data_IF_488327233200
#
_entry.id   IF_488327233200
#
_cell.length_a   1.000
_cell.length_b   1.000
_cell.length_c   1.000
_cell.angle_alpha   90.00
_cell.angle_beta   90.00
_cell.angle_gamma   90.00
#
_symmetry.space_group_name_H-M   'P 1'
#
loop_
_entity.id
_entity.type
_entity.pdbx_description
1 polymer ?
#
# COMPACT_ATOMS: atom_id res chain seq x y z
N UNK A 1 -11.81 51.48 63.06
CA UNK A 1 -10.34 50.97 63.34
C UNK A 1 -10.86 50.04 62.48
N UNK A 2 -10.01 49.61 61.15
CA UNK A 2 -10.11 48.57 60.02
C UNK A 2 -9.66 49.10 59.07
N UNK A 3 -7.92 49.37 59.02
CA UNK A 3 -7.28 48.01 58.14
C UNK A 3 -7.34 48.02 56.76
N UNK A 4 -6.11 48.53 56.18
CA UNK A 4 -5.33 48.01 54.75
C UNK A 4 -5.77 47.33 53.70
N UNK A 5 -6.50 48.02 52.63
CA UNK A 5 -7.00 47.25 51.43
C UNK A 5 -5.03 47.08 51.07
N UNK A 6 -5.30 45.79 50.62
CA UNK A 6 -4.02 45.10 49.78
C UNK A 6 -3.85 45.13 48.86
N UNK A 7 -2.19 45.01 48.32
CA UNK A 7 -1.84 45.12 47.03
C UNK A 7 -2.00 43.63 45.96
N UNK A 8 -2.40 44.32 44.87
CA UNK A 8 -2.77 43.72 43.96
C UNK A 8 -1.11 42.57 42.89
N UNK A 9 -1.10 41.62 42.76
CA UNK A 9 0.27 40.86 42.77
C UNK A 9 -0.65 40.21 41.08
N UNK A 10 0.41 40.32 40.06
CA UNK A 10 0.62 40.11 38.82
C UNK A 10 0.87 39.09 38.77
N UNK A 11 1.03 38.17 38.15
CA UNK A 11 1.99 36.76 37.82
C UNK A 11 2.66 36.82 36.87
N UNK A 12 4.32 37.24 37.26
CA UNK A 12 5.45 36.63 35.96
C UNK A 12 5.41 35.66 35.51
N UNK A 13 5.11 35.51 34.11
CA UNK A 13 5.51 34.80 33.05
C UNK A 13 6.81 35.23 32.42
N UNK A 14 8.03 34.21 32.81
CA UNK A 14 9.34 34.13 32.28
C UNK A 14 9.12 34.31 30.70
N UNK A 15 9.89 35.07 29.94
CA UNK A 15 9.75 34.98 28.48
C UNK A 15 10.84 34.59 28.32
N UNK A 16 10.46 33.61 27.43
CA UNK A 16 11.80 32.50 26.66
C UNK A 16 12.22 33.45 25.72
N UNK A 17 14.09 33.91 25.71
CA UNK A 17 14.68 34.31 24.78
C UNK A 17 14.34 33.44 23.24
N UNK A 18 14.28 34.13 21.95
CA UNK A 18 14.48 32.81 20.74
C UNK A 18 15.57 32.41 20.75
N UNK A 19 15.65 31.13 20.58
CA UNK A 19 16.58 30.63 20.12
C UNK A 19 17.73 30.65 18.60
N UNK A 20 18.89 31.41 19.08
CA UNK A 20 19.33 31.92 17.42
C UNK A 20 19.76 30.58 16.76
N UNK A 21 19.44 30.20 15.73
CA UNK A 21 19.52 29.23 15.00
C UNK A 21 21.01 29.66 14.46
N UNK A 22 22.35 28.85 14.91
CA UNK A 22 23.31 28.65 14.42
C UNK A 22 23.34 28.16 12.64
N UNK A 23 24.44 28.62 11.63
CA UNK A 23 24.13 28.07 10.88
C UNK A 23 24.65 26.60 10.46
N UNK A 24 23.99 25.14 10.16
CA UNK A 24 24.02 24.04 10.35
C UNK A 24 25.08 23.69 9.37
N UNK A 25 25.91 23.17 9.46
CA UNK A 25 27.43 22.47 8.73
C UNK A 25 26.50 21.60 8.07
N UNK A 26 26.48 21.73 6.48
CA UNK A 26 25.98 21.05 5.66
C UNK A 26 27.34 19.05 6.72
N UNK A 27 26.20 18.38 6.33
CA UNK A 27 26.98 16.74 6.72
C UNK A 27 25.96 15.59 5.79
N UNK A 28 26.51 15.11 5.00
CA UNK A 28 26.11 13.93 4.21
C UNK A 28 24.98 14.44 2.88
N UNK A 29 25.23 13.57 2.07
CA UNK A 29 24.29 14.01 0.73
C UNK A 29 23.16 12.45 0.72
N UNK A 30 22.61 12.43 2.00
CA UNK A 30 21.37 11.74 2.37
C UNK A 30 19.93 12.27 1.82
N UNK A 31 19.37 11.85 0.85
CA UNK A 31 18.40 12.09 0.22
C UNK A 31 16.90 11.91 1.36
N UNK A 32 16.94 12.74 1.72
CA UNK A 32 16.42 13.11 3.17
C UNK A 32 14.04 12.68 2.55
N UNK A 33 14.16 11.58 2.45
CA UNK A 33 12.41 11.18 2.17
C UNK A 33 11.57 12.08 3.18
N UNK A 34 10.85 12.60 2.71
CA UNK A 34 9.91 13.86 3.53
C UNK A 34 8.97 14.11 2.46
N UNK A 35 8.66 13.17 1.54
CA UNK A 35 7.17 12.88 0.97
C UNK A 35 6.46 11.82 0.94
N UNK A 36 5.56 11.14 0.26
CA UNK A 36 4.44 10.41 -0.16
C UNK A 36 3.89 9.97 -1.69
N UNK A 37 4.24 8.94 -2.00
CA UNK A 37 3.59 8.58 -3.33
C UNK A 37 2.43 7.77 -3.60
N UNK A 38 1.45 8.03 -3.72
CA UNK A 38 0.43 6.88 -3.34
C UNK A 38 -0.15 6.24 -4.39
N UNK A 39 0.10 4.46 -5.00
CA UNK A 39 0.09 4.17 -6.45
C UNK A 39 -1.22 3.50 -6.40
N UNK A 40 -2.22 3.46 -6.81
CA UNK A 40 -3.52 3.68 -6.30
C UNK A 40 -4.47 3.30 -7.70
N UNK A 41 -5.87 2.24 -8.14
CA UNK A 41 -6.50 2.80 -8.72
C UNK A 41 -7.88 3.71 -8.60
N UNK A 42 -9.01 4.02 -9.81
CA UNK A 42 -10.41 4.76 -9.31
C UNK A 42 -11.66 3.74 -9.41
N UNK A 43 -12.48 3.54 -8.20
CA UNK A 43 -13.46 2.57 -8.57
C UNK A 43 -14.29 3.21 -9.23
N UNK A 44 -14.39 2.77 -10.46
CA UNK A 44 -15.21 3.56 -12.38
C UNK A 44 -15.48 2.68 -12.65
N UNK A 45 -16.65 2.75 -13.25
CA UNK A 45 -17.36 1.58 -14.23
C UNK A 45 -16.74 2.13 -15.54
N UNK A 46 -16.07 2.79 -15.67
CA UNK A 46 -15.62 2.68 -17.27
C UNK A 46 -13.63 2.48 -17.18
N UNK A 47 -13.58 2.18 -18.27
CA UNK A 47 -11.79 1.64 -18.13
C UNK A 47 -10.43 2.17 -17.74
N UNK A 48 -10.77 3.38 -17.88
CA UNK A 48 -10.02 4.57 -16.98
C UNK A 48 -10.06 4.64 -15.37
N UNK A 49 -10.92 3.71 -14.74
CA UNK A 49 -10.69 3.28 -13.59
C UNK A 49 -10.31 2.60 -12.88
N UNK A 50 -9.41 1.62 -13.90
CA UNK A 50 -9.04 0.29 -13.10
C UNK A 50 -7.45 0.30 -14.09
N UNK A 51 -6.84 1.53 -14.13
CA UNK A 51 -5.54 2.54 -14.32
C UNK A 51 -4.62 2.47 -13.42
N UNK A 52 -3.43 2.92 -13.79
CA UNK A 52 -2.21 3.32 -12.40
C UNK A 52 -2.44 4.42 -12.40
N UNK A 53 -3.09 5.07 -11.19
CA UNK A 53 -3.18 6.63 -10.72
C UNK A 53 -1.75 6.86 -9.49
N UNK A 54 -1.57 7.94 -9.49
CA UNK A 54 -0.68 8.78 -8.62
C UNK A 54 -1.62 9.80 -7.58
N UNK A 55 -1.21 9.54 -6.36
CA UNK A 55 -1.05 10.73 -5.57
C UNK A 55 -0.30 11.14 -4.87
N UNK A 56 0.54 11.99 -4.86
CA UNK A 56 1.29 12.81 -3.03
C UNK A 56 0.61 13.39 -2.43
N UNK A 57 1.83 13.45 -1.56
CA UNK A 57 1.66 14.33 -0.08
C UNK A 57 2.77 14.48 0.54
N UNK A 58 2.98 15.81 1.49
CA UNK A 58 4.35 16.29 1.70
C UNK A 58 4.24 15.82 3.16
N UNK A 59 3.41 15.37 4.28
CA UNK A 59 2.99 15.19 5.19
C UNK A 59 2.45 13.42 5.77
N UNK A 60 1.82 13.10 4.78
CA UNK A 60 1.10 12.13 4.46
C UNK A 60 -0.65 12.11 4.98
N UNK A 61 -0.92 13.18 5.15
CA UNK A 61 -2.41 13.32 5.40
C UNK A 61 -3.11 14.22 3.94
N UNK A 62 -2.72 15.17 3.63
CA UNK A 62 -3.05 15.95 2.75
C UNK A 62 -2.85 15.51 1.82
N UNK A 63 -3.80 14.63 0.64
CA UNK A 63 -2.97 14.06 -0.66
C UNK A 63 -3.25 15.27 -1.83
N UNK A 64 -2.31 14.71 -2.69
CA UNK A 64 -2.68 15.55 -4.14
C UNK A 64 -2.71 14.85 -5.66
N UNK A 65 -3.87 15.40 -6.04
CA UNK A 65 -3.48 14.43 -7.35
C UNK A 65 -2.59 14.43 -8.41
N UNK A 66 -2.11 13.78 -9.38
CA UNK A 66 -1.17 13.87 -10.20
C UNK A 66 -1.82 13.84 -11.48
N UNK A 67 -1.42 14.32 -12.58
CA UNK A 67 -2.12 14.14 -14.04
C UNK A 67 -3.36 14.58 -13.86
N UNK A 68 -3.96 16.21 -13.57
CA UNK A 68 -5.06 16.35 -12.95
C UNK A 68 -6.32 15.63 -12.79
N UNK A 69 -6.00 13.96 -12.04
CA UNK A 69 -6.80 13.14 -11.86
C UNK A 69 -6.89 12.47 -12.69
N UNK A 70 -6.33 11.92 -13.82
CA UNK A 70 -5.99 11.20 -15.14
C UNK A 70 -4.82 9.84 -14.47
N UNK A 71 -5.37 8.90 -15.39
CA UNK A 71 -4.17 8.35 -15.38
C UNK A 71 -2.77 8.14 -15.57
N UNK A 72 -1.90 7.64 -14.76
CA UNK A 72 0.04 7.91 -15.64
C UNK A 72 0.24 7.08 -16.30
N UNK A 73 -0.92 5.50 -16.08
CA UNK A 73 0.20 4.61 -16.85
C UNK A 73 -1.09 3.82 -17.15
N UNK A 74 -1.36 3.19 -18.68
CA UNK A 74 -2.17 2.33 -19.18
C UNK A 74 -1.81 1.18 -19.41
N UNK A 75 -2.65 0.10 -18.94
CA UNK A 75 -2.41 -1.21 -19.26
C UNK A 75 -3.12 -1.41 -20.53
N UNK A 76 -2.44 -2.31 -21.37
CA UNK A 76 -2.85 -2.57 -22.55
C UNK A 76 -3.04 -3.84 -23.03
N UNK A 77 -2.23 -5.01 -21.89
CA UNK A 77 -1.81 -6.25 -22.56
C UNK A 77 -2.77 -6.89 -21.15
N UNK A 78 -2.83 -8.12 -21.15
CA UNK A 78 -4.03 -9.01 -20.73
C UNK A 78 -4.90 -8.68 -20.33
N UNK A 79 -6.11 -8.32 -19.16
CA UNK A 79 -7.26 -8.00 -19.09
C UNK A 79 -7.33 -6.10 -19.31
N UNK A 80 -6.15 -5.90 -19.63
CA UNK A 80 -6.12 -4.41 -20.01
C UNK A 80 -6.91 -3.23 -19.23
N UNK A 81 -6.56 -3.85 -17.65
CA UNK A 81 -6.94 -3.03 -16.65
C UNK A 81 -6.23 -3.58 -15.58
N UNK A 82 -5.80 -3.02 -14.54
CA UNK A 82 -4.99 -2.74 -13.53
C UNK A 82 -5.49 -2.39 -12.21
N UNK A 83 -5.58 -3.18 -11.11
CA UNK A 83 -5.86 -3.47 -9.51
C UNK A 83 -4.88 -3.08 -8.43
N UNK A 84 -4.78 -2.97 -7.37
CA UNK A 84 -4.42 -3.77 -6.55
C UNK A 84 -2.79 -3.60 -6.86
N UNK A 85 -2.24 -1.81 -6.81
CA UNK A 85 -0.56 -1.63 -6.64
C UNK A 85 0.11 -1.88 -5.84
N UNK A 86 1.43 -2.33 -5.77
CA UNK A 86 2.25 -2.19 -4.62
C UNK A 86 3.31 -1.06 -5.65
N UNK A 87 4.03 -0.39 -5.01
CA UNK A 87 5.12 0.16 -5.63
C UNK A 87 6.08 0.27 -4.58
N UNK A 88 7.52 -0.08 -5.31
CA UNK A 88 8.85 -0.86 -4.24
C UNK A 88 10.20 -0.10 -5.20
N UNK A 89 10.56 0.85 -4.12
CA UNK A 89 12.19 0.93 -4.49
C UNK A 89 13.11 0.14 -4.18
N UNK A 90 13.51 -0.51 -5.10
CA UNK A 90 14.50 -1.33 -5.53
C UNK A 90 16.07 -0.78 -5.89
N UNK A 91 16.97 -1.87 -5.87
CA UNK A 91 18.35 -1.68 -6.44
C UNK A 91 18.36 -2.34 -7.68
N UNK A 92 18.72 -2.00 -8.87
CA UNK A 92 19.38 -3.28 -9.77
C UNK A 92 20.16 -3.66 -9.49
N UNK A 93 20.11 -5.38 -9.67
CA UNK A 93 21.13 -6.05 -9.52
C UNK A 93 22.49 -6.33 -10.20
N UNK A 94 22.64 -5.70 -11.17
CA UNK A 94 23.72 -5.71 -12.39
C UNK A 94 24.92 -4.22 -12.13
N UNK A 95 23.93 -3.12 -11.92
CA UNK A 95 24.44 -1.97 -11.83
C UNK A 95 24.01 -1.61 -10.17
N UNK A 96 23.64 -2.04 -9.21
CA UNK A 96 23.35 -1.27 -8.10
C UNK A 96 22.78 -0.28 -7.96
N UNK A 97 22.50 0.37 -9.07
CA UNK A 97 21.61 1.37 -9.24
C UNK A 97 20.07 1.44 -8.63
N UNK A 98 19.65 2.61 -7.95
CA UNK A 98 18.35 2.58 -7.41
C UNK A 98 17.26 2.62 -8.77
N UNK A 99 16.40 1.68 -8.53
CA UNK A 99 15.31 1.89 -9.59
C UNK A 99 13.74 1.81 -8.79
N UNK A 100 12.67 1.82 -9.51
CA UNK A 100 11.17 1.61 -9.19
C UNK A 100 10.13 0.37 -9.89
N UNK A 101 9.72 -0.11 -9.31
CA UNK A 101 8.82 -1.40 -9.31
C UNK A 101 7.38 -1.36 -8.73
N UNK A 102 6.39 -0.85 -10.29
CA UNK A 102 4.60 -1.45 -9.39
C UNK A 102 5.03 -2.63 -10.28
N UNK A 103 3.76 -3.23 -9.23
CA UNK A 103 2.94 -4.80 -9.63
C UNK A 103 1.84 -4.50 -9.23
N UNK A 104 1.21 -5.01 -10.04
CA UNK A 104 -0.65 -4.88 -10.00
C UNK A 104 -1.15 -5.79 -10.79
N UNK A 105 -2.46 -6.69 -10.03
CA UNK A 105 -3.15 -7.68 -10.41
C UNK A 105 -3.67 -7.15 -12.16
N UNK A 106 -3.39 -7.82 -12.76
CA UNK A 106 -4.26 -8.23 -13.70
C UNK A 106 -5.89 -8.15 -14.22
N UNK A 107 -6.59 -7.21 -13.89
CA UNK A 107 -7.64 -7.84 -13.86
C UNK A 107 -8.74 -6.23 -14.46
N UNK A 108 -9.41 -6.58 -15.07
CA UNK A 108 -10.57 -5.31 -15.70
C UNK A 108 -11.77 -5.66 -15.36
N UNK A 109 -12.42 -5.09 -13.97
CA UNK A 109 -14.11 -5.06 -14.18
C UNK A 109 -14.79 -4.77 -15.45
N UNK A 110 -14.09 -3.36 -15.65
CA UNK A 110 -14.70 -2.70 -16.66
C UNK A 110 -15.16 -3.58 -18.04
N UNK A 111 -14.08 -4.26 -18.35
CA UNK A 111 -14.04 -5.04 -19.45
C UNK A 111 -14.34 -6.70 -19.98
N UNK A 112 -14.47 -6.97 -18.33
CA UNK A 112 -14.10 -8.68 -18.64
C UNK A 112 -15.71 -8.94 -17.68
N UNK A 113 -15.90 -8.17 -16.55
CA UNK A 113 -16.92 -8.61 -15.63
C UNK A 113 -18.60 -9.26 -16.05
N UNK A 114 -18.99 -8.51 -17.16
CA UNK A 114 -20.06 -9.21 -18.22
C UNK A 114 -19.49 -10.29 -19.06
N UNK A 115 -18.45 -10.03 -19.89
CA UNK A 115 -18.38 -11.21 -21.08
C UNK A 115 -17.63 -12.21 -20.39
N UNK A 116 -16.18 -11.90 -20.12
CA UNK A 116 -15.19 -12.75 -19.74
C UNK A 116 -15.47 -13.43 -18.57
N UNK A 117 -16.10 -13.11 -17.42
CA UNK A 117 -16.31 -12.88 -16.37
C UNK A 117 -17.49 -13.81 -15.46
N UNK A 118 -18.32 -13.57 -16.96
CA UNK A 118 -20.48 -13.58 -16.68
C UNK A 118 -20.88 -13.74 -15.56
N UNK A 119 -20.70 -11.74 -14.94
CA UNK A 119 -20.79 -11.41 -13.45
C UNK A 119 -20.28 -12.29 -12.24
N UNK A 120 -19.46 -13.18 -12.37
CA UNK A 120 -18.61 -13.32 -11.41
C UNK A 120 -17.65 -13.56 -10.39
N UNK A 121 -17.47 -13.08 -9.48
CA UNK A 121 -16.16 -13.26 -8.34
C UNK A 121 -15.72 -14.40 -8.58
N UNK A 122 -16.41 -15.24 -8.27
CA UNK A 122 -15.68 -16.91 -8.69
C UNK A 122 -15.15 -17.31 -9.43
N UNK A 123 -15.72 -16.61 -10.97
CA UNK A 123 -14.93 -17.25 -12.38
C UNK A 123 -13.84 -16.35 -12.28
N UNK A 124 -13.39 -15.08 -11.44
CA UNK A 124 -12.06 -14.60 -11.46
C UNK A 124 -11.54 -14.88 -10.34
N UNK A 125 -11.47 -15.54 -9.78
CA UNK A 125 -11.21 -16.32 -8.46
C UNK A 125 -10.40 -18.07 -8.95
N UNK A 126 -11.14 -18.60 -10.11
CA UNK A 126 -10.72 -19.41 -10.51
C UNK A 126 -10.09 -19.68 -11.63
N UNK A 127 -10.36 -18.66 -13.10
CA UNK A 127 -9.89 -18.39 -13.93
C UNK A 127 -9.57 -17.03 -14.81
N UNK A 128 -9.02 -16.53 -13.64
CA UNK A 128 -8.82 -15.11 -13.88
C UNK A 128 -7.59 -15.08 -14.29
N UNK A 129 -6.84 -14.02 -14.65
CA UNK A 129 -5.30 -13.69 -14.67
C UNK A 129 -4.58 -14.60 -13.91
N UNK A 130 -3.28 -15.19 -14.52
CA UNK A 130 -2.34 -15.98 -13.58
C UNK A 130 -0.70 -14.83 -13.83
N UNK A 131 -0.90 -13.97 -14.16
CA UNK A 131 -0.42 -12.64 -14.20
C UNK A 131 -0.43 -11.45 -13.34
N UNK A 132 1.23 -10.67 -12.88
CA UNK A 132 0.92 -9.72 -12.59
C UNK A 132 1.53 -9.04 -13.34
N UNK A 133 1.11 -8.00 -13.82
CA UNK A 133 1.47 -6.48 -14.35
C UNK A 133 2.48 -5.54 -13.90
N UNK A 134 3.11 -5.58 -14.09
CA UNK A 134 4.74 -4.98 -14.33
C UNK A 134 5.24 -3.80 -14.97
N UNK A 135 6.01 -2.56 -14.44
CA UNK A 135 6.17 -1.79 -14.32
C UNK A 135 7.66 -0.57 -14.06
N UNK A 136 8.51 -0.80 -14.79
CA UNK A 136 9.93 -0.35 -14.01
C UNK A 136 10.13 1.06 -14.69
N UNK A 137 10.85 1.82 -13.57
CA UNK A 137 11.20 3.15 -13.55
C UNK A 137 12.32 3.47 -12.75
N UNK A 138 13.69 4.76 -13.71
CA UNK A 138 14.58 4.99 -12.59
C UNK A 138 14.58 6.43 -12.10
N UNK A 139 13.41 6.67 -12.01
CA UNK A 139 12.92 8.06 -12.01
C UNK A 139 11.54 8.21 -11.57
N UNK A 140 10.39 7.42 -10.95
CA UNK A 140 9.01 7.86 -10.99
C UNK A 140 8.61 8.48 -11.97
N UNK A 141 9.10 8.95 -13.10
CA UNK A 141 8.28 9.42 -14.57
C UNK A 141 8.11 8.84 -15.57
N UNK A 142 9.53 8.75 -15.79
CA UNK A 142 9.69 7.39 -17.37
C UNK A 142 9.64 6.07 -17.09
N UNK A 143 8.96 5.21 -17.27
CA UNK A 143 8.52 3.94 -16.94
C UNK A 143 8.42 3.24 -18.51
N UNK A 144 9.00 1.74 -18.23
CA UNK A 144 8.87 0.69 -19.19
C UNK A 144 7.37 0.62 -19.61
N UNK A 145 7.52 -0.31 -20.84
CA UNK A 145 6.16 -0.67 -21.16
C UNK A 145 5.79 -1.42 -20.35
N UNK A 146 4.30 -1.50 -20.10
CA UNK A 146 4.16 -2.92 -19.22
C UNK A 146 4.68 -4.01 -19.88
N UNK A 147 4.58 -4.63 -18.59
CA UNK A 147 4.77 -6.64 -18.70
C UNK A 147 3.95 -7.00 -18.07
N UNK A 148 3.59 -8.41 -18.74
CA UNK A 148 3.18 -9.54 -17.71
C UNK A 148 4.22 -10.42 -17.20
N UNK A 149 3.72 -10.32 -15.69
CA UNK A 149 5.03 -11.59 -15.22
C UNK A 149 4.08 -12.35 -14.76
N UNK A 150 4.25 -14.04 -15.28
CA UNK A 150 3.79 -15.28 -14.78
C UNK A 150 4.38 -15.85 -13.93
N UNK A 151 4.05 -15.71 -12.61
CA UNK A 151 4.11 -16.19 -11.61
C UNK A 151 3.65 -16.92 -11.16
N UNK A 152 4.53 -18.50 -10.75
CA UNK A 152 3.65 -19.82 -10.28
C UNK A 152 3.87 -20.57 -11.70
N UNK A 153 2.54 -21.76 -11.65
CA UNK A 153 1.86 -22.85 -12.41
C UNK A 153 0.70 -22.14 -12.76
N UNK A 154 0.23 -23.51 -13.17
CA UNK A 154 -0.92 -23.57 -13.99
C UNK A 154 -2.07 -23.83 -12.71
N UNK A 155 -1.90 -24.47 -10.95
CA UNK A 155 -2.66 -24.81 -10.62
C UNK A 155 -3.07 -23.51 -9.67
N UNK A 156 -2.65 -22.09 -10.04
CA UNK A 156 -3.29 -21.12 -9.69
C UNK A 156 -4.64 -20.42 -10.48
N UNK A 157 -5.70 -20.32 -10.06
CA UNK A 157 -6.95 -19.73 -10.47
C UNK A 157 -6.55 -18.37 -10.77
N UNK A 158 -6.07 -17.55 -9.61
CA UNK A 158 -5.47 -15.93 -10.04
C UNK A 158 -4.67 -15.48 -9.53
N UNK A 159 -3.95 -14.44 -9.60
CA UNK A 159 -3.03 -13.87 -8.72
C UNK A 159 -3.42 -12.44 -8.52
N UNK A 160 -4.07 -12.17 -7.01
CA UNK A 160 -4.30 -10.93 -6.93
C UNK A 160 -3.68 -10.20 -5.70
N UNK A 161 -3.93 -8.94 -5.99
CA UNK A 161 -3.38 -7.83 -4.87
C UNK A 161 -1.81 -7.90 -4.06
N UNK A 162 -0.90 -7.83 -5.29
CA UNK A 162 0.64 -8.27 -5.07
C UNK A 162 1.51 -7.04 -3.95
N UNK A 163 2.22 -7.58 -3.23
CA UNK A 163 2.99 -6.48 -2.37
C UNK A 163 3.81 -7.25 -2.18
N UNK A 164 5.42 -6.64 -1.98
CA UNK A 164 6.91 -6.92 -2.00
C UNK A 164 7.32 -6.11 -0.95
N UNK A 165 8.37 -7.11 -0.24
CA UNK A 165 9.19 -6.61 0.83
C UNK A 165 10.44 -7.30 0.99
N UNK A 166 11.77 -6.14 1.02
CA UNK A 166 13.19 -6.50 0.60
C UNK A 166 13.58 -7.26 1.56
N UNK A 167 14.02 -8.53 1.76
CA UNK A 167 14.90 -9.20 2.60
C UNK A 167 16.49 -8.99 2.86
N UNK A 168 16.36 -8.36 3.69
CA UNK A 168 17.83 -7.89 4.14
C UNK A 168 18.46 -9.16 4.45
N UNK A 169 18.61 -9.97 4.95
CA UNK A 169 19.38 -11.38 4.95
C UNK A 169 19.55 -11.62 3.73
N UNK A 170 18.72 -11.94 2.99
CA UNK A 170 18.85 -12.81 1.75
C UNK A 170 18.94 -12.23 0.75
N UNK A 171 18.91 -11.03 0.47
CA UNK A 171 19.45 -9.46 -0.26
C UNK A 171 18.73 -9.77 -1.45
N UNK A 172 17.05 -10.15 -1.36
CA UNK A 172 16.61 -10.66 -2.45
C UNK A 172 15.08 -9.99 -2.04
N UNK A 173 13.57 -10.01 -2.66
CA UNK A 173 12.47 -9.61 -2.54
C UNK A 173 11.65 -10.87 -2.77
N UNK A 174 10.63 -10.68 -1.51
CA UNK A 174 9.40 -11.42 -1.32
C UNK A 174 8.31 -10.71 -1.73
N UNK A 175 7.60 -11.53 -3.19
CA UNK A 175 6.65 -10.81 -3.58
C UNK A 175 5.99 -11.99 -3.30
N UNK A 176 4.34 -11.30 -2.62
CA UNK A 176 3.73 -11.87 -1.89
C UNK A 176 1.63 -11.58 -2.70
N UNK A 177 1.11 -12.49 -2.62
CA UNK A 177 -0.20 -12.32 -3.44
C UNK A 177 -0.93 -13.15 -2.39
N UNK A 178 -2.48 -12.82 -3.49
CA UNK A 178 -3.48 -13.68 -2.72
C UNK A 178 -4.18 -14.86 -3.82
N UNK A 179 -4.65 -15.69 -3.57
CA UNK A 179 -4.60 -16.80 -4.66
C UNK A 179 -5.87 -18.18 -4.48
N UNK A 180 -6.60 -18.69 -5.12
CA UNK A 180 -7.35 -19.57 -5.11
C UNK A 180 -6.28 -20.56 -5.86
N UNK A 181 -6.53 -21.85 -5.01
CA UNK A 181 -5.24 -22.77 -5.63
C UNK A 181 -5.93 -24.33 -6.22
N UNK A 182 -5.59 -25.44 -6.84
CA UNK A 182 -5.87 -26.26 -6.99
C UNK A 182 -5.84 -27.47 -6.22
N UNK A 183 -5.42 -27.07 -5.10
CA UNK A 183 -5.07 -27.89 -3.60
C UNK A 183 -6.21 -28.02 -2.60
N UNK A 184 -7.15 -27.21 -3.13
CA UNK A 184 -8.46 -27.21 -2.36
C UNK A 184 -9.42 -26.75 -3.03
N UNK A 185 -9.30 -27.37 -4.94
CA UNK A 185 -10.50 -27.33 -5.53
C UNK A 185 -10.76 -26.10 -5.69
N UNK A 186 -9.55 -25.08 -5.23
CA UNK A 186 -9.94 -23.46 -5.98
C UNK A 186 -10.79 -22.82 -4.71
N UNK A 187 -10.81 -23.57 -3.30
CA UNK A 187 -11.38 -23.31 -2.84
C UNK A 187 -11.08 -21.46 -1.62
N UNK A 188 -11.40 -21.62 -0.16
CA UNK A 188 -10.81 -20.32 0.40
C UNK A 188 -9.11 -20.10 0.05
N UNK A 189 -8.92 -18.46 0.23
CA UNK A 189 -7.77 -17.69 -0.71
C UNK A 189 -6.41 -18.19 0.32
N UNK A 190 -5.37 -18.45 0.18
CA UNK A 190 -4.19 -18.39 1.07
C UNK A 190 -3.52 -17.05 0.19
N UNK A 191 -2.56 -16.86 0.88
CA UNK A 191 -1.48 -16.10 0.60
C UNK A 191 0.02 -16.71 0.04
N UNK A 192 0.06 -16.54 -0.57
CA UNK A 192 1.41 -17.24 -1.57
C UNK A 192 2.69 -15.72 -1.86
N UNK A 193 3.79 -16.75 -1.56
CA UNK A 193 5.21 -15.41 -1.86
C UNK A 193 5.94 -16.77 -2.88
N UNK A 194 6.86 -15.53 -3.82
CA UNK A 194 7.67 -16.17 -4.32
C UNK A 194 9.04 -15.18 -4.17
N UNK A 195 9.96 -15.37 -4.41
CA UNK A 195 11.18 -14.49 -4.13
C UNK A 195 12.15 -14.05 -5.77
N UNK A 196 12.98 -13.03 -5.62
CA UNK A 196 13.11 -12.84 -6.65
C UNK A 196 14.52 -10.99 -6.11
N UNK A 197 15.16 -11.17 -7.60
CA UNK A 197 16.14 -10.51 -7.23
C UNK A 197 15.97 -9.06 -8.36
N UNK A 198 15.53 -9.16 -9.44
CA UNK A 198 15.38 -8.58 -10.52
C UNK A 198 13.65 -8.21 -11.03
N UNK A 199 12.50 -8.53 -10.54
CA UNK A 199 11.23 -8.65 -10.41
C UNK A 199 11.41 -9.53 -11.81
N UNK A 200 12.02 -9.82 -12.46
CA UNK A 200 11.90 -11.26 -14.06
C UNK A 200 11.82 -12.66 -13.76
N UNK A 201 12.63 -13.15 -13.10
CA UNK A 201 13.11 -14.20 -12.36
C UNK A 201 12.74 -14.45 -11.05
N UNK A 202 11.66 -15.66 -11.14
CA UNK A 202 11.24 -15.78 -9.43
C UNK A 202 10.91 -17.46 -9.27
N UNK A 203 11.14 -17.36 -7.84
CA UNK A 203 11.75 -19.19 -7.61
C UNK A 203 10.47 -19.51 -7.53
N UNK A 204 9.94 -21.25 -7.16
CA UNK A 204 8.62 -21.23 -7.25
C UNK A 204 7.79 -20.96 -5.89
N UNK A 205 6.54 -20.59 -6.30
CA UNK A 205 5.79 -20.09 -5.16
C UNK A 205 6.12 -20.78 -3.81
N UNK A 206 5.57 -20.79 -2.72
CA UNK A 206 5.27 -21.04 -1.55
C UNK A 206 3.85 -20.53 -0.82
N UNK A 207 4.04 -21.34 -0.08
CA UNK A 207 2.75 -20.71 1.28
C UNK A 207 3.41 -19.79 1.99
N UNK A 208 2.86 -18.20 2.51
CA UNK A 208 3.40 -17.25 3.01
C UNK A 208 2.31 -17.17 4.71
N UNK A 209 0.85 -17.03 4.20
CA UNK A 209 0.02 -17.32 5.05
C UNK A 209 -1.21 -18.08 4.72
N UNK A 210 -1.14 -19.42 5.72
CA UNK A 210 -3.07 -19.73 5.11
C UNK A 210 -3.39 -19.75 6.85
N UNK A 211 -5.12 -19.41 7.01
CA UNK A 211 -5.73 -19.76 7.82
C UNK A 211 -6.66 -20.97 7.50
N UNK A 212 -6.59 -22.01 7.99
CA UNK A 212 -7.33 -23.39 7.18
C UNK A 212 -8.69 -23.10 7.37
N UNK A 213 -9.58 -23.16 6.80
CA UNK A 213 -11.05 -22.94 6.51
C UNK A 213 -11.34 -21.35 6.87
N UNK A 214 -10.52 -20.46 5.96
CA UNK A 214 -10.78 -19.09 6.19
C UNK A 214 -10.18 -18.25 4.72
N UNK A 215 -10.95 -17.84 3.79
CA UNK A 215 -10.97 -17.20 2.65
C UNK A 215 -9.78 -16.09 3.69
N UNK A 216 -8.52 -15.63 3.10
CA UNK A 216 -7.45 -14.71 3.28
C UNK A 216 -7.21 -14.40 2.43
N UNK A 217 -6.83 -12.84 1.96
CA UNK A 217 -6.55 -12.24 1.27
C UNK A 217 -5.77 -10.57 1.32
N UNK A 218 -5.51 -9.76 0.38
CA UNK A 218 -4.77 -8.33 0.72
C UNK A 218 -3.62 -8.31 1.57
N UNK A 219 -2.91 -9.20 1.51
CA UNK A 219 -1.49 -9.16 2.20
C UNK A 219 -0.76 -8.09 1.87
N UNK A 220 -0.55 -7.60 3.44
CA UNK A 220 0.72 -5.83 3.38
C UNK A 220 1.66 -6.55 4.12
N UNK A 221 2.72 -6.24 4.37
CA UNK A 221 4.19 -6.90 4.80
C UNK A 221 4.80 -5.90 5.29
N UNK A 222 5.45 -5.24 6.67
CA UNK A 222 6.15 -4.80 6.66
C UNK A 222 7.13 -4.85 7.85
N UNK A 223 8.51 -4.31 7.98
CA UNK A 223 9.11 -4.60 9.19
C UNK A 223 9.52 -3.38 9.97
N UNK A 224 9.33 -3.84 11.73
CA UNK A 224 10.11 -2.56 12.35
C UNK A 224 10.31 -3.39 13.41
N UNK A 225 11.85 -2.71 13.81
CA UNK A 225 12.92 -3.30 14.92
C UNK A 225 12.76 -4.87 14.94
N UNK A 226 13.31 -5.14 13.27
CA UNK A 226 13.65 -6.87 13.45
C UNK A 226 12.47 -7.14 13.24
N UNK A 227 11.02 -6.89 13.24
CA UNK A 227 9.97 -7.98 12.86
C UNK A 227 9.09 -7.78 12.44
N UNK A 228 8.44 -8.88 11.75
CA UNK A 228 7.66 -8.88 10.36
C UNK A 228 6.61 -8.75 11.18
N UNK A 229 5.53 -7.46 10.19
CA UNK A 229 3.75 -7.50 10.01
C UNK A 229 3.03 -7.60 8.94
N UNK A 230 2.61 -8.79 9.10
CA UNK A 230 1.44 -8.88 8.29
C UNK A 230 0.17 -8.51 8.28
N UNK A 231 -0.68 -7.40 7.42
CA UNK A 231 -1.69 -7.32 7.50
C UNK A 231 -2.34 -8.06 6.62
N UNK A 232 -3.02 -8.94 7.20
CA UNK A 232 -4.39 -9.76 5.89
C UNK A 232 -5.71 -9.40 6.01
N UNK A 233 -6.38 -9.60 5.14
CA UNK A 233 -8.02 -9.34 4.75
C UNK A 233 -8.43 -10.80 5.54
N UNK A 234 -9.10 -11.26 6.42
CA UNK A 234 -9.82 -12.41 6.61
C UNK A 234 -11.61 -12.30 5.94
N UNK A 235 -12.00 -13.05 5.75
CA UNK A 235 -13.32 -12.72 4.68
C UNK A 235 -14.65 -13.22 5.65
N UNK A 236 -14.67 -14.08 7.06
CA UNK A 236 -15.34 -14.44 7.87
C UNK A 236 -14.74 -14.87 9.23
N UNK A 237 -15.48 -14.60 10.62
CA UNK A 237 -14.88 -15.13 12.04
C UNK A 237 -13.55 -14.70 11.75
N UNK A 238 -13.36 -13.47 12.21
CA UNK A 238 -13.84 -12.50 12.18
C UNK A 238 -14.04 -11.58 10.54
N UNK A 239 -14.83 -11.22 9.84
CA UNK A 239 -14.69 -10.38 8.44
C UNK A 239 -14.11 -9.39 8.55
N UNK A 240 -12.79 -9.07 9.28
CA UNK A 240 -12.13 -8.13 9.37
C UNK A 240 -10.58 -8.37 8.65
N UNK A 241 -9.93 -6.67 8.98
CA UNK A 241 -8.47 -7.07 8.79
C UNK A 241 -7.58 -7.53 9.92
N UNK A 242 -6.56 -8.28 10.16
CA UNK A 242 -6.23 -8.77 11.08
C UNK A 242 -4.81 -8.54 10.96
N UNK A 243 -4.11 -8.39 12.07
CA UNK A 243 -2.65 -7.88 11.80
C UNK A 243 -1.39 -9.30 12.49
N UNK A 244 -0.65 -9.77 12.04
CA UNK A 244 0.08 -10.69 12.62
C UNK A 244 1.38 -10.49 12.60
N UNK A 245 2.25 -11.06 13.38
CA UNK A 245 3.83 -10.96 13.80
C UNK A 245 4.53 -11.80 13.75
N UNK A 246 5.76 -11.82 12.93
CA UNK A 246 6.94 -13.18 12.69
C UNK A 246 7.86 -12.12 13.39
N UNK A 247 8.91 -13.35 13.61
CA UNK A 247 10.62 -12.82 13.86
C UNK A 247 11.32 -13.46 12.78
N UNK A 248 10.23 -13.70 11.27
CA UNK A 248 11.60 -13.93 10.25
C UNK A 248 10.47 -14.09 9.00
N UNK A 249 10.29 -13.51 8.06
CA UNK A 249 9.69 -12.50 6.64
C UNK A 249 8.76 -13.79 6.64
N UNK A 250 9.05 -15.24 6.50
CA UNK A 250 8.37 -15.94 6.41
C UNK A 250 7.36 -16.61 7.03
N UNK A 251 7.73 -15.88 8.33
CA UNK A 251 6.51 -16.61 9.39
C UNK A 251 7.47 -17.55 10.33
N UNK A 252 6.68 -18.35 11.16
CA UNK A 252 5.79 -18.21 11.48
C UNK A 252 4.99 -17.07 11.71
N UNK A 253 3.62 -17.05 11.49
CA UNK A 253 3.28 -15.31 11.49
C UNK A 253 2.39 -15.81 13.26
N UNK A 254 1.73 -14.85 14.11
CA UNK A 254 1.01 -14.61 15.60
C UNK A 254 0.36 -13.67 15.24
N UNK A 255 -0.84 -14.11 15.85
CA UNK A 255 -2.03 -12.40 15.69
C UNK A 255 -1.86 -12.09 16.67
N UNK A 256 -1.75 -10.35 16.87
CA UNK A 256 -1.47 -9.61 17.38
C UNK A 256 -3.16 -8.82 17.96
N UNK A 257 -3.69 -10.05 19.04
CA UNK A 257 -5.31 -9.72 19.79
C UNK A 257 -5.60 -7.94 20.07
N UNK A 258 -4.38 -7.55 20.36
CA UNK A 258 -4.56 -5.67 20.96
C UNK A 258 -4.63 -4.73 19.35
N UNK A 259 -4.45 -4.92 17.98
CA UNK A 259 -5.12 -5.00 16.91
C UNK A 259 -6.46 -5.48 16.59
N UNK A 260 -7.16 -6.78 16.39
CA UNK A 260 -8.49 -6.88 16.85
C UNK A 260 -9.72 -5.95 17.43
N UNK A 261 -9.05 -5.63 18.66
CA UNK A 261 -9.36 -4.75 20.02
C UNK A 261 -9.60 -3.69 19.35
N UNK A 262 -8.62 -3.15 18.42
CA UNK A 262 -8.86 -1.81 18.17
C UNK A 262 -9.69 -1.14 17.08
N UNK A 263 -9.91 -2.24 16.32
CA UNK A 263 -10.70 -2.70 14.94
C UNK A 263 -12.05 -3.02 15.61
N UNK A 264 -12.28 -3.23 17.11
CA UNK A 264 -13.50 -3.57 17.09
C UNK A 264 -14.91 -2.87 16.79
N UNK A 265 -14.65 -1.35 16.83
CA UNK A 265 -15.71 0.15 16.56
C UNK A 265 -15.83 0.10 14.84
N UNK A 266 -15.20 -0.60 14.08
CA UNK A 266 -15.45 -0.74 12.43
C UNK A 266 -16.35 -1.45 12.23
N UNK A 267 -16.94 -1.33 11.14
CA UNK A 267 -18.04 -2.25 10.63
C UNK A 267 -17.31 -3.21 9.63
N UNK A 268 -18.17 -4.33 9.95
CA UNK A 268 -17.20 -5.75 9.58
C UNK A 268 -17.75 -5.94 8.23
N UNK A 269 -16.51 -6.74 7.34
CA UNK A 269 -17.03 -6.49 6.39
C UNK A 269 -16.72 -5.44 4.91
N UNK A 270 -16.55 -4.55 5.69
CA UNK A 270 -16.49 -2.89 4.64
C UNK A 270 -15.06 -2.74 4.72
N UNK A 271 -13.81 -3.33 4.97
CA UNK A 271 -12.64 -2.81 5.51
C UNK A 271 -11.59 -3.89 4.42
N UNK A 272 -10.94 -3.78 3.54
CA UNK A 272 -9.70 -4.61 2.38
C UNK A 272 -8.88 -3.97 2.48
N UNK A 273 -7.82 -4.00 1.66
CA UNK A 273 -6.46 -3.70 0.76
C UNK A 273 -5.52 -2.70 2.42
N UNK A 274 -5.42 -2.99 3.26
CA UNK A 274 -4.40 -2.89 4.08
C UNK A 274 -3.25 -1.98 3.40
N UNK A 275 -2.85 -1.13 3.72
CA UNK A 275 -1.73 -0.23 3.39
C UNK A 275 -0.96 0.53 4.52
N UNK A 276 0.54 0.25 4.98
CA UNK A 276 0.68 1.46 5.96
C UNK A 276 1.96 2.06 5.63
N UNK A 277 2.20 3.67 6.34
CA UNK A 277 3.64 3.86 6.11
C UNK A 277 3.86 4.74 7.30
N UNK A 278 5.26 4.47 7.71
CA UNK A 278 5.64 5.07 8.87
C UNK A 278 6.06 6.78 8.54
N UNK A 279 5.18 7.48 9.59
CA UNK A 279 5.36 8.85 9.43
C UNK A 279 6.68 9.53 9.64
N UNK A 280 6.93 10.68 9.88
CA UNK A 280 8.54 11.67 10.02
C UNK A 280 8.62 11.90 11.37
N UNK A 281 7.99 11.82 12.10
CA UNK A 281 7.75 11.73 13.59
C UNK A 281 7.77 10.02 14.35
N UNK A 282 7.83 9.10 13.30
CA UNK A 282 8.21 7.53 13.53
C UNK A 282 6.82 6.75 14.15
N UNK A 283 5.77 7.62 13.85
CA UNK A 283 4.32 6.55 14.23
C UNK A 283 3.54 6.15 13.17
N UNK A 284 2.99 5.25 13.06
CA UNK A 284 2.75 4.32 11.85
C UNK A 284 1.61 5.23 11.37
N UNK A 285 1.20 4.97 10.11
CA UNK A 285 -0.29 5.42 9.42
C UNK A 285 -0.62 3.89 8.69
N UNK A 286 -1.68 3.35 9.01
CA UNK A 286 -2.64 2.40 8.29
C UNK A 286 -3.73 2.91 7.69
N UNK A 287 -3.93 2.58 6.03
CA UNK A 287 -4.86 3.10 5.12
C UNK A 287 -6.01 1.80 5.20
N UNK A 288 -7.36 1.68 5.65
CA UNK A 288 -8.22 0.93 5.15
C UNK A 288 -9.08 1.12 3.85
N UNK A 289 -8.90 0.24 2.92
CA UNK A 289 -10.38 0.70 2.03
C UNK A 289 -11.61 -0.06 2.26
N UNK A 290 -12.17 1.44 2.48
CA UNK A 290 -13.90 0.89 2.99
C UNK A 290 -14.50 1.27 1.35
N UNK A 291 -15.28 0.13 1.57
CA UNK A 291 -16.00 -0.17 -0.34
C UNK A 291 -17.07 -1.14 0.23
N UNK A 292 -17.91 -1.21 -1.17
CA UNK A 292 -19.24 -1.73 -0.86
C UNK A 292 -20.42 -0.60 -0.64
N UNK A 293 -20.19 0.82 -1.06
CA UNK A 293 -21.12 1.84 -1.14
C UNK A 293 -20.80 2.39 -2.46
N UNK A 294 -21.87 3.18 -2.80
CA UNK A 294 -21.82 3.41 -4.17
C UNK A 294 -21.03 4.93 -4.09
N UNK A 295 -20.24 5.12 -5.20
CA UNK A 295 -19.70 6.84 -5.23
C UNK A 295 -18.71 7.14 -4.36
N UNK A 296 -18.83 8.22 -3.81
CA UNK A 296 -17.84 9.29 -3.20
C UNK A 296 -17.96 8.75 -1.48
N UNK A 297 -18.97 7.96 -1.23
CA UNK A 297 -19.04 7.18 0.01
C UNK A 297 -17.80 5.86 -0.20
N UNK A 298 -16.85 5.53 -1.41
CA UNK A 298 -15.84 4.68 -0.93
C UNK A 298 -14.67 5.48 -0.68
N UNK A 299 -13.76 4.39 -0.53
CA UNK A 299 -11.67 4.61 -0.08
C UNK A 299 -11.35 4.59 0.83
N UNK A 300 -10.18 4.88 0.91
CA UNK A 300 -9.43 4.44 1.94
C UNK A 300 -9.75 5.54 3.68
N UNK A 301 -9.83 4.58 4.19
CA UNK A 301 -10.19 5.80 5.80
C UNK A 301 -8.64 5.59 6.53
N UNK A 302 -8.11 6.31 7.09
CA UNK A 302 -6.26 6.03 7.75
C UNK A 302 -7.43 5.84 9.44
N UNK A 303 -5.94 5.30 9.95
CA UNK A 303 -5.73 4.94 11.30
C UNK A 303 -3.93 5.12 11.74
N UNK A 304 -4.40 5.69 12.99
CA UNK A 304 -2.46 6.13 13.48
C UNK A 304 -2.20 4.92 14.84
N UNK A 305 -1.16 4.31 14.89
CA UNK A 305 -0.58 4.12 16.07
C UNK A 305 0.90 4.48 15.76
N UNK A 306 1.05 4.95 17.53
CA UNK A 306 2.77 4.95 17.56
C UNK A 306 4.20 3.52 17.50
N UNK A 307 3.54 2.08 17.22
CA UNK A 307 4.10 1.03 16.65
C UNK A 307 3.35 0.21 15.98
N UNK A 308 2.99 -0.64 14.96
CA UNK A 308 2.89 -1.45 14.58
C UNK A 308 2.68 -3.11 15.40
N UNK A 309 4.00 -2.94 16.85
CA UNK A 309 3.92 -3.98 17.90
C UNK A 309 2.79 -3.54 18.79
N UNK A 310 2.29 -2.18 18.90
CA UNK A 310 1.06 -2.17 19.72
C UNK A 310 -0.08 -2.42 19.38
N UNK A 311 -0.17 -2.84 17.73
CA UNK A 311 -1.47 -3.02 17.24
C UNK A 311 -2.64 -1.77 17.66
N UNK A 312 -2.75 -0.65 18.30
CA UNK A 312 -3.20 0.52 18.77
C UNK A 312 -3.59 1.00 17.70
N UNK A 313 -4.06 0.97 16.47
CA UNK A 313 -4.51 1.96 15.93
C UNK A 313 -6.03 2.54 15.71
N UNK A 314 -6.19 3.94 15.96
CA UNK A 314 -7.12 5.21 16.17
C UNK A 314 -6.68 5.48 15.01
N UNK A 315 -8.75 5.25 14.32
CA UNK A 315 -9.29 6.42 13.32
C UNK A 315 -8.99 7.21 13.54
N UNK A 316 -8.35 8.33 12.24
CA UNK A 316 -8.03 9.41 11.94
C UNK A 316 -8.45 10.25 10.75
N UNK A 317 -9.18 9.70 9.97
CA UNK A 317 -10.09 10.20 8.84
C UNK A 317 -10.55 11.58 8.79
N UNK A 318 -10.68 12.48 10.16
CA UNK A 318 -10.91 13.49 9.97
C UNK A 318 -9.92 14.37 9.75
N UNK A 319 -8.61 13.87 9.83
CA UNK A 319 -7.34 15.04 9.48
C UNK A 319 -6.68 14.64 8.39
N UNK A 320 -7.55 13.49 7.66
CA UNK A 320 -6.91 13.47 6.47
C UNK A 320 -8.26 13.89 5.18
N UNK A 321 -7.09 14.35 3.78
CA UNK A 321 -7.97 15.03 2.66
C UNK A 321 -7.43 13.87 1.78
N UNK A 322 -8.07 13.81 0.87
CA UNK A 322 -7.72 13.11 -0.49
C UNK A 322 -8.75 13.57 -1.80
N UNK A 323 -7.78 14.20 -3.06
CA UNK A 323 -8.68 14.51 -3.86
C UNK A 323 -10.09 13.98 -4.42
N UNK A 324 -10.15 12.62 -4.62
CA UNK A 324 -11.01 11.62 -4.42
C UNK A 324 -10.87 10.44 -3.74
N UNK A 325 -11.46 9.18 -4.09
CA UNK A 325 -11.48 7.98 -3.09
C UNK A 325 -10.46 7.12 -4.24
N UNK A 326 -9.32 7.23 -3.26
CA UNK A 326 -8.36 6.26 -3.76
C UNK A 326 -8.64 4.63 -3.49
N UNK A 327 -8.53 3.68 -4.09
CA UNK A 327 -8.66 2.23 -3.48
C UNK A 327 -7.28 1.48 -3.76
N UNK A 328 -7.30 0.35 -3.47
CA UNK A 328 -6.22 -0.77 -3.17
C UNK A 328 -5.16 -0.28 -3.72
N UNK A 329 -3.70 0.14 -3.52
CA UNK A 329 -2.91 0.52 -3.30
C UNK A 329 -1.83 0.86 -2.11
N UNK A 330 -0.82 0.92 -2.77
CA UNK A 330 0.47 1.24 -1.89
C UNK A 330 1.13 2.52 -1.85
N UNK A 331 1.76 3.07 -0.40
CA UNK A 331 2.54 4.28 -0.48
C UNK A 331 3.98 3.47 0.17
N UNK A 332 4.75 4.64 -1.01
CA UNK A 332 6.02 4.54 -1.41
C UNK A 332 6.65 6.20 -0.58
N UNK A 333 7.79 6.00 0.59
CA UNK A 333 8.15 7.23 0.71
C UNK A 333 8.86 7.94 -0.46
N UNK A 334 9.45 8.51 -0.62
CA UNK A 334 9.62 10.10 -1.69
C UNK A 334 11.07 11.18 -1.19
N UNK A 335 11.39 11.73 -1.53
CA UNK A 335 12.51 12.67 -1.45
C UNK A 335 11.60 13.56 -1.82
N UNK A 336 12.02 15.07 -1.61
CA UNK A 336 10.80 16.15 -2.24
C UNK A 336 11.89 16.41 -3.60
N UNK A 337 12.93 16.18 -3.90
CA UNK A 337 12.87 16.06 -5.45
C UNK A 337 12.78 15.07 -6.29
N UNK A 338 12.00 13.48 -6.01
CA UNK A 338 11.17 12.85 -6.91
C UNK A 338 9.46 13.59 -6.39
N UNK A 339 9.60 14.00 -5.59
CA UNK A 339 7.93 14.71 -5.33
C UNK A 339 7.47 15.71 -6.34
N UNK A 340 8.75 16.90 -6.64
CA UNK A 340 8.60 17.87 -7.89
C UNK A 340 9.11 17.65 -8.92
N UNK A 341 9.64 16.55 -9.01
CA UNK A 341 10.02 15.44 -10.59
C UNK A 341 8.36 15.03 -10.60
N UNK A 342 7.60 14.13 -9.97
CA UNK A 342 6.20 13.91 -10.55
C UNK A 342 5.47 14.78 -10.66
N UNK A 343 5.11 15.87 -9.91
CA UNK A 343 4.40 17.29 -9.86
C UNK A 343 4.52 18.10 -11.21
N UNK A 344 6.03 18.31 -11.50
CA UNK A 344 6.24 18.99 -12.66
C UNK A 344 6.47 18.41 -13.92
N UNK A 345 5.93 16.78 -14.24
CA UNK A 345 6.48 16.00 -15.39
C UNK A 345 4.65 16.20 -16.03
N UNK A 346 5.12 16.31 -17.26
CA UNK A 346 3.90 16.62 -18.67
C UNK A 346 3.62 15.43 -18.60
N UNK A 347 2.29 14.76 -17.89
CA UNK A 347 1.99 13.28 -18.56
C UNK A 347 0.86 13.43 -19.50
N UNK A 348 0.82 14.09 -20.41
CA UNK A 348 0.49 14.90 -21.88
C UNK A 348 0.84 13.58 -22.39
N UNK A 349 2.03 13.01 -22.44
CA UNK A 349 2.62 12.17 -23.80
C UNK A 349 2.12 10.44 -23.22
N UNK A 350 1.56 10.86 -25.04
CA UNK A 350 0.28 9.83 -25.64
C UNK A 350 0.91 8.21 -25.20
N UNK A 351 1.04 7.69 -24.60
CA UNK A 351 1.69 6.33 -23.83
C UNK A 351 2.92 5.98 -24.50
N UNK A 352 3.45 4.86 -24.69
CA UNK A 352 4.78 4.12 -25.16
C UNK A 352 4.69 4.22 -26.88
N UNK A 353 5.62 4.40 -27.37
CA UNK A 353 5.89 4.00 -28.80
C UNK A 353 6.28 3.33 -29.38
#
# INVERSE_FOLDING_TARGET
>A
MGIRIGTRIEPVYPVKKPLSLSPWKQGGNEKKMQAYLFVHFREKTTPDGEQVYFGVSKDGFNWEEVNGGAPVLWAYYGDKGVRDFTVTRCKDPQTGKEKFVILATDLSLSYGMRGQYHHSWDEIGHNGSKSLAIWESDDLVNWTEQRLAKIGDEQFGCLWAPDVIYDKKAGDYVVHWSSSHARNNYGDKAIFYSRTKDFKEFSKPEILYEWKEHDIIDSALYEEDGSYYLFVKCSRNPGRILLLRADEITGPYTRIEAFDKSMEAIEEGKYEAATAVKLEDGRWCLFLDYYGVPGAGQGYVPFVADSLASGNFVRSDAAFSFPYGFKHGTILKISMEEYQRIKDHDWSDKGWQ
#
